data_IF_270568484478
#
_entry.id   IF_270568484478
#
_cell.length_a   1.000
_cell.length_b   1.000
_cell.length_c   1.000
_cell.angle_alpha   90.00
_cell.angle_beta   90.00
_cell.angle_gamma   90.00
#
_symmetry.space_group_name_H-M   'P 1'
#
loop_
_entity.id
_entity.type
_entity.pdbx_description
1 polymer ?
#
# COMPACT_ATOMS: atom_id res chain seq x y z
N UNK A 1 2.14 41.05 -38.84
CA UNK A 1 1.23 39.89 -38.25
C UNK A 1 1.48 38.42 -38.18
N UNK A 2 2.46 38.01 -37.77
CA UNK A 2 2.37 36.80 -36.89
C UNK A 2 1.63 35.62 -37.45
N UNK A 3 2.51 34.68 -37.19
CA UNK A 3 3.36 33.85 -36.48
C UNK A 3 2.55 32.29 -36.57
N UNK A 4 3.28 31.20 -37.07
CA UNK A 4 2.62 30.02 -36.74
C UNK A 4 3.89 29.50 -37.67
N UNK A 5 4.88 29.05 -36.89
CA UNK A 5 6.38 28.34 -37.29
C UNK A 5 6.32 27.66 -35.59
N UNK A 6 6.74 26.08 -35.53
CA UNK A 6 6.97 25.51 -34.31
C UNK A 6 5.20 24.95 -33.88
N UNK A 7 5.22 23.21 -34.52
CA UNK A 7 4.33 22.33 -33.46
C UNK A 7 5.36 21.27 -34.07
N UNK A 8 6.39 21.21 -33.88
CA UNK A 8 7.14 20.24 -34.48
C UNK A 8 8.06 19.96 -33.51
N UNK A 9 8.33 20.62 -32.27
CA UNK A 9 9.85 21.02 -30.86
C UNK A 9 9.47 20.27 -29.96
N UNK A 10 7.82 20.43 -29.73
CA UNK A 10 7.68 19.90 -28.49
C UNK A 10 7.38 18.07 -27.78
N UNK A 11 7.27 17.28 -28.96
CA UNK A 11 6.94 16.10 -28.63
C UNK A 11 8.84 15.25 -29.19
N UNK A 12 9.37 16.04 -29.27
CA UNK A 12 11.12 15.73 -29.13
C UNK A 12 11.38 16.10 -27.71
N UNK A 13 11.27 17.04 -27.68
CA UNK A 13 11.34 17.45 -25.62
C UNK A 13 10.90 16.56 -24.92
N UNK A 14 9.70 15.97 -24.67
CA UNK A 14 8.85 15.26 -24.17
C UNK A 14 9.20 13.65 -23.61
N UNK A 15 9.74 13.55 -25.14
CA UNK A 15 10.16 11.90 -25.22
C UNK A 15 11.81 11.95 -24.83
N UNK A 16 12.67 13.08 -24.81
CA UNK A 16 14.05 12.95 -24.10
C UNK A 16 13.52 12.87 -22.77
N UNK A 17 12.82 14.03 -22.05
CA UNK A 17 12.74 13.81 -20.92
C UNK A 17 12.69 12.49 -20.08
N UNK A 18 11.70 11.14 -20.47
CA UNK A 18 11.12 10.31 -20.13
C UNK A 18 11.93 9.37 -20.11
N UNK A 19 13.66 9.52 -20.75
CA UNK A 19 14.45 8.13 -20.91
C UNK A 19 15.62 8.25 -20.21
N UNK A 20 15.66 9.78 -18.99
CA UNK A 20 17.01 9.73 -18.66
C UNK A 20 16.24 10.30 -16.88
N UNK A 21 16.15 9.21 -16.29
CA UNK A 21 16.01 9.14 -14.61
C UNK A 21 15.80 7.94 -14.18
N UNK A 22 16.31 6.85 -14.54
CA UNK A 22 15.96 5.15 -13.34
C UNK A 22 17.44 5.08 -13.23
N UNK A 23 18.90 5.43 -13.40
CA UNK A 23 19.89 5.51 -13.37
C UNK A 23 20.77 6.36 -11.95
N UNK A 24 20.44 6.41 -11.26
CA UNK A 24 21.50 7.59 -9.75
C UNK A 24 21.38 6.46 -8.37
N UNK A 25 21.50 5.46 -8.39
CA UNK A 25 21.99 4.95 -7.37
C UNK A 25 22.13 3.40 -7.58
N UNK A 26 22.47 2.77 -8.73
CA UNK A 26 22.97 1.29 -8.70
C UNK A 26 24.48 1.26 -8.12
N UNK A 27 25.28 1.87 -6.88
CA UNK A 27 26.47 1.44 -6.54
C UNK A 27 26.96 -0.18 -7.61
N UNK A 28 27.48 -0.32 -8.16
CA UNK A 28 28.02 -0.93 -8.90
C UNK A 28 28.68 -1.99 -7.93
N UNK A 29 28.78 -3.43 -7.89
CA UNK A 29 29.89 -4.17 -7.01
C UNK A 29 31.09 -4.34 -7.59
N UNK A 30 31.66 -3.91 -7.14
CA UNK A 30 33.14 -3.77 -7.72
C UNK A 30 33.80 -5.55 -7.50
N UNK A 31 34.02 -5.72 -8.43
CA UNK A 31 34.56 -6.90 -8.18
C UNK A 31 36.24 -7.43 -8.20
N UNK A 32 36.97 -7.61 -7.70
CA UNK A 32 38.11 -8.10 -7.42
C UNK A 32 38.78 -8.23 -9.21
N UNK A 33 39.90 -8.16 -9.19
CA UNK A 33 40.79 -8.43 -10.52
C UNK A 33 40.79 -9.80 -10.90
N UNK A 34 40.34 -10.96 -9.33
CA UNK A 34 40.17 -12.20 -9.86
C UNK A 34 38.83 -12.56 -9.72
N UNK A 35 37.98 -12.24 -9.79
CA UNK A 35 36.85 -12.29 -10.25
C UNK A 35 35.94 -12.44 -8.48
N UNK A 36 36.64 -12.21 -7.73
CA UNK A 36 35.72 -12.39 -6.44
C UNK A 36 35.77 -11.28 -6.09
N UNK A 37 34.36 -11.52 -5.03
CA UNK A 37 33.55 -10.16 -4.12
C UNK A 37 34.76 -10.53 -2.68
N UNK A 38 35.34 -9.34 -2.24
CA UNK A 38 34.96 -9.39 -1.19
C UNK A 38 33.97 -9.22 0.28
N UNK A 39 34.01 -10.67 1.06
CA UNK A 39 33.04 -10.63 2.09
C UNK A 39 32.33 -9.52 2.36
N UNK A 40 33.29 -8.49 3.25
CA UNK A 40 32.97 -7.31 3.84
C UNK A 40 32.06 -6.70 2.63
N UNK A 41 32.77 -6.45 1.68
CA UNK A 41 31.95 -5.79 0.58
C UNK A 41 30.53 -6.40 0.31
N UNK A 42 30.63 -7.14 -0.17
CA UNK A 42 29.10 -7.81 -0.12
C UNK A 42 28.27 -7.81 1.04
N UNK A 43 28.37 -7.45 2.44
CA UNK A 43 27.35 -7.60 3.49
C UNK A 43 27.13 -5.84 3.25
N UNK A 44 28.32 -4.84 3.06
CA UNK A 44 27.58 -3.67 3.39
C UNK A 44 27.00 -3.37 1.70
N UNK A 45 27.04 -3.81 0.62
CA UNK A 45 26.05 -3.91 -0.66
C UNK A 45 24.69 -4.32 -0.05
N UNK A 46 24.58 -5.38 0.48
CA UNK A 46 22.89 -6.29 1.34
C UNK A 46 22.65 -5.49 2.32
N UNK A 47 23.45 -4.65 3.38
CA UNK A 47 23.16 -4.03 4.20
C UNK A 47 22.76 -2.33 3.73
N UNK A 48 23.30 -2.25 2.93
CA UNK A 48 23.10 -0.96 1.90
C UNK A 48 21.93 -1.11 1.22
N UNK A 49 21.66 -2.13 0.39
CA UNK A 49 20.50 -2.15 -0.46
C UNK A 49 19.38 -2.19 0.68
N UNK A 50 19.17 -3.04 1.62
CA UNK A 50 18.01 -3.66 2.51
C UNK A 50 17.67 -2.02 3.46
N UNK A 51 18.50 -1.31 3.96
CA UNK A 51 18.47 -0.09 4.22
C UNK A 51 17.67 1.06 3.64
N UNK A 52 18.22 0.96 2.54
CA UNK A 52 17.74 2.02 1.31
C UNK A 52 16.42 1.94 0.80
N UNK A 53 16.50 0.09 0.79
CA UNK A 53 14.63 -0.33 0.34
C UNK A 53 13.65 0.26 1.84
N UNK A 54 14.44 -0.16 2.86
CA UNK A 54 13.69 0.17 4.32
C UNK A 54 13.01 1.53 4.66
N UNK A 55 14.13 2.37 3.86
CA UNK A 55 14.19 4.39 4.09
C UNK A 55 13.52 4.86 3.10
N UNK A 56 13.40 4.56 1.94
CA UNK A 56 12.45 4.35 0.66
C UNK A 56 10.95 3.99 1.41
N UNK A 57 10.74 2.33 1.60
CA UNK A 57 9.92 2.42 1.94
C UNK A 57 8.92 3.57 3.28
N UNK A 58 10.09 3.36 4.44
CA UNK A 58 9.64 4.10 5.64
C UNK A 58 9.37 5.80 5.87
N UNK A 59 9.34 6.47 3.97
CA UNK A 59 9.38 8.22 4.12
C UNK A 59 7.63 8.09 3.81
N UNK A 60 7.17 7.13 3.34
CA UNK A 60 5.84 7.28 3.59
C UNK A 60 5.62 6.68 4.98
N UNK A 61 5.72 7.26 5.82
CA UNK A 61 5.13 6.91 7.33
C UNK A 61 3.88 6.82 7.19
N UNK A 62 3.48 5.76 6.86
CA UNK A 62 2.36 4.78 6.36
C UNK A 62 1.28 5.13 7.86
N UNK A 63 0.62 6.21 7.72
CA UNK A 63 -0.60 6.89 8.61
C UNK A 63 -1.50 5.73 8.00
N UNK A 64 -1.90 4.97 8.84
CA UNK A 64 -2.85 3.97 8.53
C UNK A 64 -4.13 4.51 7.64
N UNK A 65 -4.05 4.23 6.08
CA UNK A 65 -4.91 4.38 4.98
C UNK A 65 -5.91 3.60 5.59
N UNK A 66 -7.14 3.79 5.93
CA UNK A 66 -7.94 3.09 5.47
C UNK A 66 -8.64 2.54 3.76
N UNK A 67 -8.59 1.03 3.75
CA UNK A 67 -8.55 0.78 2.54
C UNK A 67 -9.61 1.27 1.97
N UNK A 68 -11.10 2.14 2.67
CA UNK A 68 -11.91 2.50 1.81
C UNK A 68 -12.47 3.66 1.46
N UNK A 69 -12.96 4.36 0.62
CA UNK A 69 -13.00 5.94 0.04
C UNK A 69 -13.64 6.63 1.13
N UNK A 70 -12.82 7.68 1.66
CA UNK A 70 -13.45 9.16 2.64
C UNK A 70 -15.03 8.73 2.96
N UNK A 71 -15.76 8.75 1.51
CA UNK A 71 -17.45 8.66 2.17
C UNK A 71 -17.78 7.74 2.86
N UNK A 72 -17.11 5.93 2.73
CA UNK A 72 -17.50 5.35 4.13
C UNK A 72 -16.75 5.29 5.31
N UNK A 73 -15.40 6.14 5.34
CA UNK A 73 -15.12 6.74 6.73
C UNK A 73 -15.89 7.82 7.28
N UNK A 74 -16.56 8.52 6.70
CA UNK A 74 -16.98 9.60 7.15
C UNK A 74 -18.66 9.62 7.22
N UNK A 75 -19.27 8.01 7.14
CA UNK A 75 -20.40 7.68 7.28
C UNK A 75 -20.67 7.32 8.71
N UNK A 76 -21.74 8.38 9.27
CA UNK A 76 -21.94 8.13 10.77
C UNK A 76 -22.94 7.00 10.84
N UNK A 77 -22.63 6.06 12.02
CA UNK A 77 -23.15 5.18 12.77
C UNK A 77 -24.42 5.68 12.92
N UNK A 78 -25.66 4.21 12.87
CA UNK A 78 -26.88 4.83 13.19
C UNK A 78 -27.34 5.01 14.44
N UNK A 79 -28.38 5.49 15.04
CA UNK A 79 -28.82 6.03 16.28
C UNK A 79 -28.95 5.07 17.31
N UNK A 80 -28.49 4.57 18.61
CA UNK A 80 -28.32 3.47 19.12
C UNK A 80 -27.76 2.24 18.95
N UNK A 81 -26.75 2.61 17.87
CA UNK A 81 -25.61 1.24 17.62
C UNK A 81 -25.19 1.04 18.69
N UNK A 82 -24.85 -0.11 18.85
CA UNK A 82 -24.21 -0.72 20.21
C UNK A 82 -23.18 -1.45 18.74
N UNK A 83 -21.60 -1.36 18.79
CA UNK A 83 -20.67 -2.26 18.26
C UNK A 83 -20.14 -3.48 18.89
N UNK A 84 -20.95 -4.17 17.55
CA UNK A 84 -20.90 -5.90 17.61
C UNK A 84 -19.43 -6.05 18.66
N UNK A 85 -19.80 -7.19 19.52
CA UNK A 85 -17.87 -8.11 19.48
C UNK A 85 -17.69 -8.82 18.72
N UNK A 86 -16.77 -8.73 18.00
CA UNK A 86 -16.51 -9.70 16.91
C UNK A 86 -15.45 -10.69 17.24
N UNK A 87 -15.23 -12.34 17.03
CA UNK A 87 -14.41 -13.12 17.02
C UNK A 87 -13.01 -12.69 16.22
N UNK A 88 -12.32 -12.54 16.48
CA UNK A 88 -11.14 -11.57 15.22
C UNK A 88 -10.59 -12.72 14.54
N UNK A 89 -10.78 -12.62 13.43
CA UNK A 89 -9.81 -13.81 12.92
C UNK A 89 -8.63 -13.45 12.19
N UNK A 90 -7.36 -14.29 12.01
CA UNK A 90 -5.60 -13.88 12.09
C UNK A 90 -5.50 -14.81 10.57
N UNK A 91 -6.25 -15.24 9.75
CA UNK A 91 -6.13 -15.73 8.76
C UNK A 91 -6.31 -16.92 7.83
N UNK A 92 -7.44 -17.71 8.79
CA UNK A 92 -7.71 -19.10 8.16
C UNK A 92 -9.09 -19.19 8.57
N UNK A 93 -10.14 -18.41 8.02
CA UNK A 93 -11.75 -18.91 8.19
C UNK A 93 -12.45 -17.39 7.41
N UNK A 94 -12.45 -18.08 5.98
CA UNK A 94 -12.93 -16.90 5.04
C UNK A 94 -14.33 -16.84 4.91
N UNK A 95 -15.66 -17.99 4.51
CA UNK A 95 -16.62 -18.37 4.27
C UNK A 95 -17.41 -17.78 5.61
N UNK A 96 -17.25 -18.86 6.32
CA UNK A 96 -18.03 -18.86 7.95
C UNK A 96 -17.74 -17.42 8.62
N UNK A 97 -16.64 -16.96 8.37
CA UNK A 97 -16.21 -15.66 9.30
C UNK A 97 -17.42 -14.77 8.82
N UNK A 98 -17.66 -14.38 6.80
CA UNK A 98 -17.87 -13.58 6.54
C UNK A 98 -19.62 -13.60 6.83
N UNK A 99 -20.09 -14.87 6.76
CA UNK A 99 -21.65 -15.25 6.97
C UNK A 99 -22.29 -14.64 8.22
N UNK A 100 -20.84 -14.77 9.70
CA UNK A 100 -21.38 -14.65 10.98
C UNK A 100 -21.28 -13.64 10.97
N UNK A 101 -19.92 -12.96 10.26
CA UNK A 101 -19.65 -11.25 10.56
C UNK A 101 -20.91 -10.71 9.64
N UNK A 102 -21.83 -10.62 8.62
CA UNK A 102 -23.13 -10.41 8.04
C UNK A 102 -23.88 -10.78 8.87
N UNK A 103 -24.35 -11.68 9.84
CA UNK A 103 -25.16 -11.57 10.97
C UNK A 103 -24.75 -10.83 11.87
N UNK A 104 -24.52 -11.25 12.60
CA UNK A 104 -23.59 -10.06 13.33
C UNK A 104 -24.35 -8.70 13.13
N UNK A 105 -23.66 -8.11 12.22
CA UNK A 105 -24.40 -6.53 12.05
C UNK A 105 -25.30 -6.68 11.77
N UNK A 106 -26.31 -7.41 10.80
CA UNK A 106 -27.54 -7.36 10.89
C UNK A 106 -28.20 -7.12 11.96
N UNK A 107 -28.18 -8.02 13.29
CA UNK A 107 -28.41 -8.26 14.60
C UNK A 107 -28.45 -6.90 15.09
N UNK A 108 -26.83 -5.92 14.93
CA UNK A 108 -26.96 -4.50 15.71
C UNK A 108 -27.58 -3.91 14.20
N UNK A 109 -28.14 -3.71 12.83
CA UNK A 109 -28.96 -2.92 12.57
C UNK A 109 -28.01 -2.08 11.85
N UNK A 110 -26.98 -2.80 11.20
CA UNK A 110 -25.80 -2.46 9.87
C UNK A 110 -25.86 -3.08 9.05
N UNK A 111 -25.78 -2.27 7.70
CA UNK A 111 -26.40 -2.60 6.11
C UNK A 111 -25.47 -2.03 5.61
N UNK A 112 -25.28 -2.83 4.18
CA UNK A 112 -24.18 -1.71 3.54
C UNK A 112 -22.73 -1.22 3.69
N UNK A 113 -22.60 -0.05 3.11
CA UNK A 113 -20.99 0.67 3.70
C UNK A 113 -20.61 0.62 5.11
N UNK A 114 -21.56 0.29 6.15
CA UNK A 114 -21.63 0.34 7.43
C UNK A 114 -20.66 -0.98 7.71
N UNK A 115 -21.17 -2.20 6.70
CA UNK A 115 -20.17 -3.62 6.80
C UNK A 115 -18.96 -3.41 6.22
N UNK A 116 -18.87 -2.57 5.62
CA UNK A 116 -17.34 -2.42 4.98
C UNK A 116 -16.43 -1.56 6.09
N UNK A 117 -17.00 -0.69 6.43
CA UNK A 117 -16.56 0.15 7.93
C UNK A 117 -15.82 -0.85 9.07
N UNK A 118 -16.97 -2.13 9.47
CA UNK A 118 -17.22 -2.55 10.31
C UNK A 118 -16.20 -4.01 10.11
N UNK A 119 -15.81 -4.35 9.12
CA UNK A 119 -14.87 -5.66 8.46
C UNK A 119 -13.49 -5.47 9.41
N UNK A 120 -13.00 -4.58 9.45
CA UNK A 120 -11.61 -4.24 9.84
C UNK A 120 -11.64 -4.41 11.74
N UNK A 121 -12.57 -4.20 12.31
CA UNK A 121 -12.95 -4.95 13.60
C UNK A 121 -12.91 -6.23 13.80
N UNK A 122 -13.39 -7.15 12.93
CA UNK A 122 -13.27 -8.88 12.78
C UNK A 122 -11.65 -9.29 12.48
N UNK A 123 -11.02 -8.24 12.36
CA UNK A 123 -9.62 -8.50 11.31
C UNK A 123 -8.63 -8.81 12.71
N UNK A 124 -7.38 -9.86 12.82
CA UNK A 124 -6.52 -9.17 13.86
C UNK A 124 -5.33 -10.01 13.08
N UNK A 125 -3.70 -9.53 13.39
CA UNK A 125 -2.82 -10.26 13.16
C UNK A 125 -2.58 -10.02 11.55
N UNK A 126 -2.32 -11.32 10.94
CA UNK A 126 -1.76 -11.19 9.39
C UNK A 126 -3.16 -11.02 8.48
N UNK A 127 -4.66 -11.14 8.68
CA UNK A 127 -5.53 -10.74 8.26
C UNK A 127 -5.66 -9.12 8.56
N UNK A 128 -5.32 -8.78 9.38
CA UNK A 128 -5.01 -7.28 9.78
C UNK A 128 -4.58 -6.35 8.76
N UNK A 129 -3.06 -7.12 8.85
CA UNK A 129 -2.17 -6.52 7.92
C UNK A 129 -2.29 -6.58 6.51
N UNK A 130 -2.82 -7.62 5.84
CA UNK A 130 -3.68 -8.12 4.71
C UNK A 130 -4.34 -6.65 4.33
N UNK A 131 -5.29 -6.47 4.93
CA UNK A 131 -6.55 -6.15 4.46
C UNK A 131 -6.34 -3.80 4.72
N UNK A 132 -4.91 -3.77 5.28
CA UNK A 132 -4.31 -2.35 5.33
C UNK A 132 -3.70 -2.06 4.32
N UNK A 133 -3.02 -3.40 3.56
CA UNK A 133 -2.62 -3.27 2.57
C UNK A 133 -3.08 -3.17 1.06
N UNK A 134 -3.84 -2.88 1.18
CA UNK A 134 -4.90 -3.20 0.21
C UNK A 134 -5.11 -1.77 -0.34
N UNK A 135 -5.27 -1.73 -1.82
CA UNK A 135 -4.98 -0.14 -2.65
C UNK A 135 -6.22 0.21 -2.15
N UNK A 136 -6.78 1.81 -1.79
CA UNK A 136 -8.24 1.92 -2.03
C UNK A 136 -8.97 1.78 -3.14
N UNK A 137 -10.18 1.52 -3.08
CA UNK A 137 -10.89 1.49 -4.36
C UNK A 137 -11.99 2.29 -4.90
#
# INVERSE_FOLDING_TARGET
MEKQVEVHDEVEALTKQHYTKKDKYAKELQISSDGLIPVDQLKEFIEGTIRSKIEGSLKSSLAYSKPYTPRINNLKMPMGYQPPKFQQVDGRATEQHVAHFIETCNNAGTYGDHLVKQFVCSLKGNAFDWYTNLEAG
#
